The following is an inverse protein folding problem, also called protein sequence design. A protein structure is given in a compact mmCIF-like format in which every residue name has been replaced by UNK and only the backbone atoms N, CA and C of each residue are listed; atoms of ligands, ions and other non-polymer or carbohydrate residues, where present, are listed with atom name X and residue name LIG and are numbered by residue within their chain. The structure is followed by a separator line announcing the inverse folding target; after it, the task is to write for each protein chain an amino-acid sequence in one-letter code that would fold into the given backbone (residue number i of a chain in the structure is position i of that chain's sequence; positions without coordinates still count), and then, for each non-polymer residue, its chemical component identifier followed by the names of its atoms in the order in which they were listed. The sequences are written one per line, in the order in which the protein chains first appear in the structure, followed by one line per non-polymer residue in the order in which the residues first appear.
data_IF_812527124709
#
_entry.id   IF_812527124709
#
_cell.length_a   1.000
_cell.length_b   1.000
_cell.length_c   1.000
_cell.angle_alpha   90.00
_cell.angle_beta   90.00
_cell.angle_gamma   90.00
#
_symmetry.space_group_name_H-M   'P 1'
#
loop_
_entity.id
_entity.type
_entity.pdbx_description
1 polymer ?
#
# COMPACT_ATOMS: atom_id res chain seq x y z
N UNK A 1 -2.78 49.20 23.43
CA UNK A 1 -1.97 48.28 22.58
C UNK A 1 -1.79 47.52 24.04
N UNK A 2 -2.56 46.02 24.11
CA UNK A 2 -2.28 44.97 24.71
C UNK A 2 -1.46 43.81 23.44
N UNK A 3 -0.07 43.74 23.77
CA UNK A 3 0.64 42.76 23.27
C UNK A 3 0.66 41.61 23.55
N UNK A 4 -0.07 40.68 22.86
CA UNK A 4 0.98 39.27 22.85
C UNK A 4 1.40 38.89 24.30
N UNK A 5 0.58 37.54 24.74
CA UNK A 5 1.40 36.60 25.94
C UNK A 5 0.60 35.24 26.22
N UNK A 6 0.12 35.12 24.80
CA UNK A 6 -0.98 33.53 24.55
C UNK A 6 -0.47 32.98 23.79
N UNK A 7 0.87 32.91 23.36
CA UNK A 7 1.00 31.93 22.68
C UNK A 7 2.54 31.18 22.65
N UNK A 8 2.66 30.50 23.94
CA UNK A 8 3.82 30.21 24.41
C UNK A 8 3.69 28.79 25.17
N UNK A 9 2.16 28.16 25.27
CA UNK A 9 2.14 27.17 26.30
C UNK A 9 1.49 25.91 25.53
N UNK A 10 1.49 25.64 24.23
CA UNK A 10 1.50 24.67 22.75
C UNK A 10 2.49 23.57 22.73
N UNK A 11 4.15 24.12 23.33
CA UNK A 11 5.33 23.78 22.46
C UNK A 11 5.23 22.20 23.91
N UNK A 12 4.95 22.42 25.22
CA UNK A 12 5.38 21.67 26.15
C UNK A 12 4.36 20.09 25.97
N UNK A 13 3.58 20.30 25.56
CA UNK A 13 2.43 19.04 25.30
C UNK A 13 2.96 17.89 24.36
N UNK A 14 4.15 18.30 23.38
CA UNK A 14 4.11 17.35 22.09
C UNK A 14 5.13 16.42 22.64
N UNK A 15 6.43 16.70 23.95
CA UNK A 15 7.42 15.80 24.30
C UNK A 15 6.94 14.21 25.09
N UNK A 16 5.77 14.48 25.13
CA UNK A 16 5.02 13.04 25.73
C UNK A 16 4.21 12.21 24.81
N UNK A 17 4.44 12.39 23.61
CA UNK A 17 3.66 11.48 22.69
C UNK A 17 4.56 10.08 22.55
N UNK A 18 3.88 9.27 22.89
CA UNK A 18 4.48 7.51 22.96
C UNK A 18 5.19 7.80 21.08
N UNK A 19 6.23 7.46 21.00
CA UNK A 19 7.05 6.81 20.18
C UNK A 19 5.74 5.94 19.30
N UNK A 20 5.51 6.67 18.01
CA UNK A 20 4.32 5.91 16.84
C UNK A 20 4.98 4.24 16.74
N UNK A 21 4.63 3.67 17.85
CA UNK A 21 4.25 2.08 17.40
C UNK A 21 4.72 1.83 16.09
N UNK A 22 6.03 1.38 15.62
CA UNK A 22 6.17 1.20 14.24
C UNK A 22 5.25 0.25 14.04
N UNK A 23 3.67 0.46 12.83
CA UNK A 23 3.44 -0.54 12.86
C UNK A 23 3.83 -1.49 12.35
N UNK A 24 3.85 -2.66 12.65
CA UNK A 24 4.42 -3.79 11.95
C UNK A 24 4.12 -3.88 10.52
N UNK A 25 4.64 -4.13 9.07
CA UNK A 25 4.17 -3.76 8.23
C UNK A 25 3.06 -5.03 8.07
N UNK A 26 1.79 -4.78 7.79
CA UNK A 26 0.71 -5.91 7.82
C UNK A 26 1.38 -7.02 6.79
N UNK A 27 1.09 -8.34 7.18
CA UNK A 27 1.73 -9.15 6.65
C UNK A 27 0.68 -9.45 5.48
N UNK A 28 1.63 -9.21 4.56
CA UNK A 28 0.55 -9.13 3.36
C UNK A 28 0.92 -11.09 2.91
N UNK A 29 -0.33 -11.50 2.70
CA UNK A 29 -0.69 -13.16 2.32
C UNK A 29 -0.33 -12.84 0.77
N UNK A 30 0.07 -13.81 0.46
CA UNK A 30 1.20 -13.95 -1.21
C UNK A 30 -0.13 -15.09 -1.49
N UNK A 31 -0.98 -14.89 -2.63
CA UNK A 31 -1.86 -15.73 -3.34
C UNK A 31 -0.86 -16.23 -4.65
N UNK A 32 -0.95 -17.83 -4.44
CA UNK A 32 -0.29 -17.97 -5.87
C UNK A 32 -1.70 -18.53 -6.85
N UNK A 33 -0.90 -18.11 -8.14
CA UNK A 33 -1.92 -18.64 -9.00
C UNK A 33 -1.09 -19.30 -10.32
N UNK A 34 -1.50 -20.12 -10.95
CA UNK A 34 -1.05 -20.74 -12.27
C UNK A 34 -1.73 -20.45 -13.08
N UNK A 35 -0.57 -19.64 -14.10
CA UNK A 35 -0.44 -18.53 -15.19
C UNK A 35 -0.24 -19.81 -16.75
N UNK A 36 -0.42 -19.31 -17.46
CA UNK A 36 0.42 -19.87 -18.93
C UNK A 36 1.73 -19.51 -18.97
N UNK A 37 2.71 -19.85 -19.38
CA UNK A 37 3.86 -18.97 -20.37
C UNK A 37 3.65 -18.45 -21.44
N UNK A 38 4.39 -16.94 -21.58
CA UNK A 38 4.09 -16.32 -22.44
C UNK A 38 5.35 -17.30 -23.52
N UNK A 39 5.73 -18.40 -23.14
CA UNK A 39 6.99 -18.62 -24.34
C UNK A 39 6.33 -20.06 -24.46
N UNK A 40 5.58 -20.60 -24.07
CA UNK A 40 4.94 -21.89 -24.35
C UNK A 40 3.68 -22.06 -24.00
N UNK A 41 2.55 -22.27 -24.73
CA UNK A 41 1.23 -22.80 -24.63
C UNK A 41 1.25 -24.03 -23.58
N UNK A 42 1.97 -25.17 -23.40
CA UNK A 42 2.27 -26.18 -22.80
C UNK A 42 2.40 -25.71 -21.75
N UNK A 43 3.62 -24.40 -21.39
CA UNK A 43 4.40 -24.60 -20.19
C UNK A 43 3.51 -23.54 -19.45
N UNK A 44 3.15 -24.23 -17.60
CA UNK A 44 2.50 -23.68 -16.41
C UNK A 44 3.50 -22.94 -15.78
N UNK A 45 3.53 -22.12 -14.70
CA UNK A 45 4.07 -21.43 -14.77
C UNK A 45 3.24 -20.75 -13.22
N UNK A 46 3.52 -21.39 -12.19
CA UNK A 46 2.77 -20.63 -10.98
C UNK A 46 3.81 -19.20 -10.02
N UNK A 47 2.84 -18.42 -10.17
CA UNK A 47 3.16 -17.27 -9.82
C UNK A 47 2.21 -16.77 -8.26
N UNK A 48 3.20 -16.24 -7.99
CA UNK A 48 2.78 -15.68 -6.35
C UNK A 48 2.76 -13.88 -6.41
N UNK A 49 1.64 -13.48 -5.70
CA UNK A 49 1.34 -11.89 -6.45
C UNK A 49 0.42 -11.77 -4.63
N UNK A 50 0.79 -10.53 -4.18
CA UNK A 50 0.10 -9.86 -3.23
C UNK A 50 -1.62 -9.87 -3.62
N UNK A 51 -2.19 -9.78 -2.63
CA UNK A 51 -3.73 -8.75 -3.08
C UNK A 51 -3.75 -8.08 -3.62
N UNK A 52 -3.20 -6.85 -3.31
CA UNK A 52 -2.76 -5.56 -4.02
C UNK A 52 -2.14 -5.45 -5.54
N UNK A 53 -0.94 -6.33 -5.73
CA UNK A 53 -0.77 -6.51 -7.04
C UNK A 53 -1.97 -7.26 -7.84
N UNK A 54 -2.34 -8.08 -7.42
CA UNK A 54 -3.73 -8.47 -8.22
C UNK A 54 -4.72 -7.41 -8.63
N UNK A 55 -5.05 -6.49 -7.67
CA UNK A 55 -6.24 -6.11 -7.79
C UNK A 55 -5.74 -4.41 -8.57
N UNK A 56 -4.18 -3.77 -8.39
CA UNK A 56 -3.45 -3.28 -9.76
C UNK A 56 -3.96 -3.93 -10.79
N UNK A 57 -3.67 -5.08 -11.09
CA UNK A 57 -3.45 -5.40 -12.60
C UNK A 57 -4.97 -5.94 -12.74
N UNK A 58 -6.01 -6.09 -12.47
CA UNK A 58 -7.58 -6.28 -12.77
C UNK A 58 -7.85 -4.48 -12.99
N UNK A 59 -7.35 -3.52 -12.11
CA UNK A 59 -7.71 -2.27 -12.51
C UNK A 59 -7.02 -1.61 -13.87
N UNK A 60 -5.26 -2.41 -14.17
CA UNK A 60 -4.42 -1.90 -15.51
C UNK A 60 -5.81 -2.66 -16.28
N UNK A 61 -5.66 -4.16 -16.54
CA UNK A 61 -6.93 -4.56 -17.90
C UNK A 61 -8.47 -4.22 -17.84
N UNK A 62 -9.12 -3.65 -16.43
CA UNK A 62 -10.06 -2.62 -17.15
C UNK A 62 -10.20 -1.49 -18.13
N UNK A 63 -8.84 -0.14 -17.50
CA UNK A 63 -8.64 0.51 -18.05
C UNK A 63 -8.40 -0.14 -19.56
N UNK A 64 -7.49 -0.57 -19.68
CA UNK A 64 -7.01 -1.14 -20.92
C UNK A 64 -8.59 -1.49 -22.06
N UNK A 65 -9.54 -2.10 -21.13
CA UNK A 65 -10.53 -2.65 -22.18
C UNK A 65 -11.80 -1.33 -22.48
N UNK A 66 -11.49 0.11 -21.32
CA UNK A 66 -12.27 1.02 -22.03
C UNK A 66 -11.73 1.44 -22.85
N UNK A 67 -10.35 1.41 -23.15
CA UNK A 67 -9.29 2.16 -24.35
C UNK A 67 -9.63 1.16 -25.53
N UNK A 68 -9.95 0.40 -26.33
CA UNK A 68 -10.62 -0.60 -26.94
C UNK A 68 -11.77 -0.20 -27.39
#
# INVERSE_FOLDING_TARGET
MFTSFFALTLAAALQNAPAPEAAKPAEERKICVVEQSSYSRLARKRICRTEREMKERQEQVERDSRLR
#
